data_IF_675534968739
#
_entry.id   IF_675534968739
#
_cell.length_a   1.000
_cell.length_b   1.000
_cell.length_c   1.000
_cell.angle_alpha   90.00
_cell.angle_beta   90.00
_cell.angle_gamma   90.00
#
_symmetry.space_group_name_H-M   'P 1'
#
loop_
_entity.id
_entity.type
_entity.pdbx_description
1 polymer ?
#
# COMPACT_ATOMS: atom_id res chain seq x y z
N UNK A 1 7.74 -4.85 14.38
CA UNK A 1 7.88 -4.07 12.83
C UNK A 1 7.39 -2.42 13.36
N UNK A 2 7.22 -1.21 13.16
CA UNK A 2 6.46 -0.13 13.67
C UNK A 2 5.13 -0.63 12.94
N UNK A 3 4.41 -0.52 13.58
CA UNK A 3 2.94 -1.05 13.15
C UNK A 3 2.28 0.61 11.80
N UNK A 4 3.00 1.04 11.24
CA UNK A 4 2.79 2.50 10.39
C UNK A 4 3.06 2.36 9.35
N UNK A 5 3.54 0.78 8.92
CA UNK A 5 3.99 0.64 7.69
C UNK A 5 3.57 -0.73 6.87
N UNK A 6 2.51 -1.30 7.37
CA UNK A 6 1.77 -2.82 6.87
C UNK A 6 1.46 -2.80 6.22
N UNK A 7 0.93 -3.42 5.34
CA UNK A 7 0.01 -3.84 4.30
C UNK A 7 -1.09 -5.28 3.93
N UNK A 8 -1.98 -4.39 3.72
CA UNK A 8 -3.03 -5.82 3.67
C UNK A 8 -3.37 -6.17 1.99
N UNK A 9 -3.13 -7.35 1.14
CA UNK A 9 -2.98 -7.25 -0.06
C UNK A 9 -4.58 -7.93 -0.38
N UNK A 10 -4.89 -7.73 -1.90
CA UNK A 10 -6.08 -8.87 -2.24
C UNK A 10 -5.22 -10.10 -2.64
N UNK A 11 -5.79 -11.17 -1.99
CA UNK A 11 -5.43 -12.64 -2.73
C UNK A 11 -4.79 -12.73 -3.84
N UNK A 12 -5.29 -12.22 -4.89
CA UNK A 12 -5.04 -12.61 -6.61
C UNK A 12 -3.59 -11.36 -6.74
N UNK A 13 -3.45 -10.29 -5.93
CA UNK A 13 -2.40 -9.45 -6.29
C UNK A 13 -1.24 -10.32 -5.32
N UNK A 14 -1.57 -10.85 -3.97
CA UNK A 14 -0.60 -11.49 -3.14
C UNK A 14 0.09 -12.63 -3.86
N UNK A 15 -0.69 -13.43 -4.39
CA UNK A 15 -0.71 -14.81 -5.14
C UNK A 15 0.25 -14.58 -6.49
N UNK A 16 0.31 -12.98 -7.38
CA UNK A 16 1.16 -12.54 -8.72
C UNK A 16 2.23 -12.38 -7.93
N UNK A 17 2.06 -11.80 -7.06
CA UNK A 17 3.65 -11.22 -6.43
C UNK A 17 4.35 -12.39 -5.71
N UNK A 18 3.89 -13.69 -5.25
CA UNK A 18 4.23 -14.79 -4.84
C UNK A 18 4.76 -14.27 -3.07
N UNK A 19 3.57 -13.24 -2.74
CA UNK A 19 3.85 -13.04 -0.86
C UNK A 19 3.07 -13.53 -0.04
N UNK A 20 3.33 -13.47 1.26
CA UNK A 20 2.51 -13.84 2.55
C UNK A 20 3.43 -13.06 3.73
N UNK A 21 2.35 -12.95 4.70
CA UNK A 21 2.78 -12.10 5.83
C UNK A 21 4.50 -12.31 6.24
N UNK A 22 4.85 -11.59 6.85
CA UNK A 22 6.05 -11.36 7.07
C UNK A 22 6.77 -10.83 5.87
N UNK A 23 6.37 -11.16 4.73
CA UNK A 23 7.44 -10.47 3.65
C UNK A 23 7.52 -8.75 3.22
N UNK A 24 8.52 -8.59 2.77
CA UNK A 24 8.54 -7.30 2.12
C UNK A 24 8.25 -7.01 0.55
N UNK A 25 7.51 -5.47 0.46
CA UNK A 25 7.56 -4.92 -0.61
C UNK A 25 7.95 -3.93 -0.99
N UNK A 26 8.50 -3.81 -2.20
CA UNK A 26 9.11 -2.09 -2.63
C UNK A 26 7.65 -1.52 -3.34
N UNK A 27 7.45 -0.45 -2.57
CA UNK A 27 6.10 0.49 -3.12
C UNK A 27 6.95 1.49 -3.88
N UNK A 28 6.85 1.80 -5.50
CA UNK A 28 7.31 2.56 -6.33
C UNK A 28 5.83 3.80 -6.99
N UNK A 29 6.17 4.80 -6.67
CA UNK A 29 4.99 5.85 -7.32
C UNK A 29 5.54 7.27 -7.82
N UNK A 30 4.67 8.25 -8.86
CA UNK A 30 4.88 9.36 -8.83
C UNK A 30 3.73 10.06 -7.87
N UNK A 31 4.77 10.91 -6.74
CA UNK A 31 3.96 11.52 -5.95
C UNK A 31 3.04 12.56 -6.27
N UNK A 32 2.64 13.22 -5.78
CA UNK A 32 1.54 14.30 -6.35
C UNK A 32 1.88 15.65 -6.14
N UNK A 33 3.45 15.68 -6.04
CA UNK A 33 4.14 16.92 -6.16
C UNK A 33 4.90 16.59 -8.33
N UNK A 34 4.89 15.32 -7.99
CA UNK A 34 6.04 15.20 -9.38
C UNK A 34 6.99 14.47 -9.00
N UNK A 35 7.44 14.42 -7.64
CA UNK A 35 8.84 13.32 -7.02
C UNK A 35 8.35 11.77 -7.61
N UNK A 36 9.45 11.26 -7.05
CA UNK A 36 9.71 9.37 -7.33
C UNK A 36 8.68 9.41 -5.49
N UNK A 37 7.67 8.76 -5.50
CA UNK A 37 7.23 8.25 -3.98
C UNK A 37 8.26 6.79 -3.93
N UNK A 38 9.05 6.67 -3.23
CA UNK A 38 9.28 4.65 -2.83
C UNK A 38 9.40 4.67 -1.41
N UNK A 39 8.43 3.60 -0.81
CA UNK A 39 8.71 3.16 0.64
C UNK A 39 8.71 1.23 0.54
N UNK A 40 9.14 0.65 1.75
CA UNK A 40 8.57 -0.38 2.00
C UNK A 40 7.74 -1.07 2.75
N UNK A 41 7.07 -1.99 2.21
CA UNK A 41 5.90 -2.19 3.31
C UNK A 41 6.11 -3.69 3.56
N UNK A 42 5.44 -3.77 4.78
CA UNK A 42 5.56 -5.27 5.24
C UNK A 42 4.47 -5.87 4.92
N UNK A 43 4.11 -7.13 4.37
CA UNK A 43 2.46 -7.59 4.50
C UNK A 43 2.36 -7.81 5.98
N UNK A 44 1.23 -7.33 6.19
CA UNK A 44 0.47 -7.83 7.41
C UNK A 44 -0.70 -8.47 7.31
N UNK A 45 -1.25 -8.74 6.11
CA UNK A 45 -2.41 -9.60 5.93
C UNK A 45 -2.61 -9.21 4.23
N UNK A 46 -3.73 -10.82 4.28
CA UNK A 46 -4.18 -10.81 3.25
C UNK A 46 -6.02 -11.18 2.80
N UNK A 47 -6.52 -9.89 2.07
CA UNK A 47 -8.02 -10.28 1.91
C UNK A 47 -8.88 -10.69 0.65
N UNK A 48 -9.58 -11.45 1.05
CA UNK A 48 -10.31 -11.72 0.00
C UNK A 48 -12.06 -11.06 -0.13
N UNK A 49 -12.39 -10.40 -1.32
CA UNK A 49 -13.59 -9.26 -1.32
C UNK A 49 -14.30 -10.89 -2.23
N UNK A 50 -13.87 -11.11 -3.14
CA UNK A 50 -14.72 -12.54 -4.04
C UNK A 50 -14.93 -11.56 -5.36
N UNK A 51 -14.56 -10.12 -5.15
CA UNK A 51 -15.00 -9.26 -6.55
C UNK A 51 -13.48 -9.33 -7.06
N UNK A 52 -13.40 -9.92 -8.36
CA UNK A 52 -12.12 -10.36 -9.05
C UNK A 52 -10.80 -9.45 -9.56
N UNK A 53 -11.45 -7.74 -9.64
CA UNK A 53 -10.80 -6.52 -9.79
C UNK A 53 -10.11 -6.25 -8.59
N UNK A 54 -11.09 -6.20 -7.32
CA UNK A 54 -10.38 -5.90 -6.19
C UNK A 54 -9.14 -6.88 -5.28
N UNK A 55 -9.78 -8.09 -5.02
CA UNK A 55 -8.49 -9.18 -5.09
C UNK A 55 -7.44 -9.10 -5.57
N UNK A 56 -7.42 -8.59 -7.14
CA UNK A 56 -6.17 -8.18 -7.94
C UNK A 56 -5.24 -7.17 -8.16
N UNK A 57 -6.08 -6.29 -7.52
CA UNK A 57 -5.21 -5.08 -7.74
C UNK A 57 -4.59 -3.82 -6.52
N UNK A 58 -6.10 -4.31 -5.65
CA UNK A 58 -5.61 -3.19 -4.06
C UNK A 58 -4.92 -3.85 -3.12
N UNK A 59 -4.35 -3.12 -2.62
CA UNK A 59 -3.62 -3.06 -1.45
C UNK A 59 -3.86 -1.70 -0.79
N UNK A 60 -4.44 -2.05 0.40
CA UNK A 60 -4.68 -1.18 2.04
C UNK A 60 -3.36 -0.96 2.58
N UNK A 61 -3.12 0.34 3.16
CA UNK A 61 -2.29 0.93 3.96
C UNK A 61 -2.61 2.01 4.71
N UNK A 62 -1.77 2.06 6.00
CA UNK A 62 -2.28 3.44 6.65
C UNK A 62 -2.04 4.80 5.89
N UNK A 63 -3.12 5.38 6.16
CA UNK A 63 -3.16 6.73 5.65
C UNK A 63 -2.27 7.56 5.92
N UNK A 64 -1.72 7.94 7.08
CA UNK A 64 -0.04 8.75 7.16
C UNK A 64 1.05 7.76 6.22
N UNK A 65 0.59 6.73 6.33
CA UNK A 65 2.05 6.19 5.35
C UNK A 65 1.97 6.63 3.90
N UNK A 66 0.67 6.92 3.60
CA UNK A 66 -0.05 7.19 1.62
C UNK A 66 0.40 8.53 1.61
N UNK A 67 0.36 9.35 2.88
CA UNK A 67 -0.15 10.77 2.76
C UNK A 67 1.87 10.86 2.28
N UNK A 68 2.62 10.43 3.34
CA UNK A 68 4.17 11.05 2.82
C UNK A 68 4.63 10.37 1.91
N UNK A 69 4.36 9.22 1.16
CA UNK A 69 5.21 8.62 0.20
C UNK A 69 4.59 9.37 -1.17
N UNK A 70 2.98 9.88 -0.93
CA UNK A 70 2.32 10.97 -2.16
C UNK A 70 2.91 12.81 -1.72
N UNK A 71 3.62 12.76 -1.57
CA UNK A 71 4.42 14.40 -0.49
C UNK A 71 2.64 14.63 -0.24
N UNK A 72 2.13 14.09 0.37
CA UNK A 72 0.50 15.37 1.17
C UNK A 72 1.31 15.60 2.23
N UNK A 73 2.11 15.57 2.72
CA UNK A 73 2.02 16.12 4.41
C UNK A 73 1.67 17.66 4.00
N UNK A 74 0.91 18.19 4.80
CA UNK A 74 0.32 19.73 5.55
C UNK A 74 -1.24 19.67 4.11
N UNK A 75 -1.24 18.83 3.09
CA UNK A 75 -2.05 18.79 2.05
C UNK A 75 -3.52 18.14 2.90
N UNK A 76 -4.15 18.95 3.94
CA UNK A 76 -5.69 18.85 4.82
C UNK A 76 -6.23 19.47 3.62
N UNK A 77 -7.55 18.30 2.92
CA UNK A 77 -8.58 18.81 2.64
C UNK A 77 -8.95 19.93 2.75
N UNK A 78 -8.74 21.16 2.92
CA UNK A 78 -10.27 22.34 3.63
C UNK A 78 -11.44 22.11 2.72
N UNK A 79 -12.51 21.63 3.34
CA UNK A 79 -13.87 21.28 2.58
C UNK A 79 -14.60 22.41 3.46
#
# INVERSE_FOLDING_TARGET
GNDNDGAVLGSGLAKKLDVSPGDELVFVTQAADGSIGNDLLVVSGVFRTGHIGHDNSLVMVPQAWLQRVMALEGKIHEI
#
